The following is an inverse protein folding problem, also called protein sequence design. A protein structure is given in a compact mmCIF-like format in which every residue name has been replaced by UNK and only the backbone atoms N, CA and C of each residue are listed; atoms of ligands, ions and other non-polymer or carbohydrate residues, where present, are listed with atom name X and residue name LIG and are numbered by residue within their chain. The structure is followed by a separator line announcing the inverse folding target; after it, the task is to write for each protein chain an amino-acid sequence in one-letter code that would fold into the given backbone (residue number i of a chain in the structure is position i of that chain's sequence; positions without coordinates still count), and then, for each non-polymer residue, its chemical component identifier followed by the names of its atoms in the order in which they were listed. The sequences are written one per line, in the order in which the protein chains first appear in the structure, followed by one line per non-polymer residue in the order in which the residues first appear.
data_IF_085585087920
#
_entry.id   IF_085585087920
#
_cell.length_a   1.000
_cell.length_b   1.000
_cell.length_c   1.000
_cell.angle_alpha   90.00
_cell.angle_beta   90.00
_cell.angle_gamma   90.00
#
_symmetry.space_group_name_H-M   'P 1'
#
loop_
_entity.id
_entity.type
_entity.pdbx_description
1 polymer ?
#
# COMPACT_ATOMS: atom_id res chain seq x y z
N UNK A 1 34.80 60.78 -10.76
CA UNK A 1 33.92 59.73 -10.19
C UNK A 1 33.40 58.80 -11.41
N UNK A 2 33.75 58.89 -13.03
CA UNK A 2 33.36 57.71 -13.38
C UNK A 2 34.43 56.41 -13.48
N UNK A 3 35.71 56.93 -13.56
CA UNK A 3 36.13 55.67 -12.92
C UNK A 3 35.99 54.63 -12.10
N UNK A 4 35.50 55.25 -10.42
CA UNK A 4 35.09 54.13 -9.90
C UNK A 4 33.46 53.63 -9.71
N UNK A 5 32.34 54.31 -10.55
CA UNK A 5 31.11 53.35 -11.31
C UNK A 5 31.52 52.27 -12.05
N UNK A 6 32.82 52.55 -13.24
CA UNK A 6 32.49 51.64 -13.85
C UNK A 6 33.66 50.38 -12.94
N UNK A 7 34.55 50.11 -12.71
CA UNK A 7 34.70 49.21 -12.10
C UNK A 7 33.55 48.71 -10.88
N UNK A 8 32.85 48.99 -10.17
CA UNK A 8 31.66 48.99 -9.62
C UNK A 8 30.53 48.10 -10.82
N UNK A 9 30.45 48.72 -11.77
CA UNK A 9 29.69 48.57 -12.89
C UNK A 9 30.21 46.43 -13.38
N UNK A 10 31.66 46.69 -13.24
CA UNK A 10 32.31 45.42 -13.61
C UNK A 10 32.47 44.11 -12.63
N UNK A 11 32.90 44.64 -11.08
CA UNK A 11 32.72 43.90 -10.29
C UNK A 11 31.16 43.42 -9.96
N UNK A 12 29.67 44.03 -10.19
CA UNK A 12 28.69 43.52 -10.29
C UNK A 12 28.37 42.54 -11.06
N UNK A 13 29.43 42.48 -12.70
CA UNK A 13 28.83 41.71 -13.81
C UNK A 13 29.42 41.07 -13.16
N UNK A 14 30.52 40.49 -12.78
CA UNK A 14 31.17 39.04 -12.32
C UNK A 14 31.15 38.83 -11.54
N UNK A 15 30.45 39.26 -10.39
CA UNK A 15 29.68 38.79 -9.36
C UNK A 15 28.06 38.12 -10.02
N UNK A 16 27.83 38.60 -10.76
CA UNK A 16 26.32 37.97 -11.95
C UNK A 16 27.20 36.46 -12.18
N UNK A 17 28.03 36.72 -13.14
CA UNK A 17 28.82 35.79 -14.16
C UNK A 17 29.08 34.84 -12.98
N UNK A 18 30.04 34.65 -11.90
CA UNK A 18 30.19 33.89 -10.93
C UNK A 18 28.80 32.66 -10.42
N UNK A 19 28.00 34.06 -9.66
CA UNK A 19 26.51 33.45 -9.27
C UNK A 19 25.54 32.38 -10.00
N UNK A 20 25.98 33.04 -11.52
CA UNK A 20 25.49 32.06 -12.49
C UNK A 20 25.90 31.05 -12.79
N UNK A 21 27.47 30.99 -12.91
CA UNK A 21 28.14 29.78 -13.17
C UNK A 21 27.97 29.00 -11.71
N UNK A 22 28.06 29.50 -10.28
CA UNK A 22 27.69 28.25 -9.19
C UNK A 22 26.45 27.90 -9.19
N UNK A 23 25.19 28.89 -9.54
CA UNK A 23 23.92 28.22 -9.92
C UNK A 23 23.86 27.09 -11.00
N UNK A 24 24.58 27.22 -11.93
CA UNK A 24 24.49 26.33 -13.07
C UNK A 24 24.85 24.75 -12.71
N UNK A 25 25.86 24.68 -11.44
CA UNK A 25 26.41 23.67 -10.72
C UNK A 25 25.12 22.68 -10.92
N UNK A 26 25.01 21.69 -10.93
CA UNK A 26 23.81 20.56 -10.88
C UNK A 26 23.61 20.55 -9.12
N UNK A 27 24.83 20.14 -8.49
CA UNK A 27 24.44 19.75 -6.87
C UNK A 27 23.92 21.24 -5.90
N UNK A 28 24.45 22.40 -6.79
CA UNK A 28 23.79 23.72 -6.01
C UNK A 28 22.43 23.73 -6.92
N UNK A 29 22.00 23.90 -8.51
CA UNK A 29 20.74 23.88 -8.69
C UNK A 29 19.65 23.02 -8.37
N UNK A 30 20.15 21.94 -8.26
CA UNK A 30 19.22 20.45 -7.54
C UNK A 30 18.82 21.43 -5.97
N UNK A 31 19.87 21.64 -5.11
CA UNK A 31 19.14 21.99 -3.95
C UNK A 31 18.25 23.50 -4.24
N UNK A 32 18.94 24.44 -4.58
CA UNK A 32 18.03 25.82 -5.47
C UNK A 32 16.55 25.42 -5.52
N UNK A 33 16.31 24.53 -6.83
CA UNK A 33 15.15 24.36 -7.18
C UNK A 33 14.40 23.26 -6.18
N UNK A 34 14.84 22.42 -5.32
CA UNK A 34 14.13 21.91 -3.96
C UNK A 34 13.73 22.69 -3.37
N UNK A 35 14.50 23.58 -3.00
CA UNK A 35 14.07 24.58 -1.76
C UNK A 35 12.52 25.76 -2.74
N UNK A 36 12.99 26.13 -3.84
CA UNK A 36 11.99 27.20 -3.98
C UNK A 36 11.00 25.94 -4.82
N UNK A 37 10.88 24.80 -4.98
CA UNK A 37 9.36 23.81 -5.48
C UNK A 37 9.21 23.59 -4.37
N UNK A 38 9.96 23.42 -3.06
CA UNK A 38 9.14 23.11 -1.59
C UNK A 38 8.17 24.21 -0.70
N UNK A 39 8.95 25.48 -1.22
CA UNK A 39 8.15 26.64 -0.37
C UNK A 39 6.98 27.24 -2.05
N UNK A 40 7.09 26.96 -2.68
CA UNK A 40 6.14 27.25 -3.77
C UNK A 40 4.83 26.36 -3.39
N UNK A 41 5.65 24.81 -3.42
CA UNK A 41 4.40 23.51 -3.19
C UNK A 41 3.55 24.06 -1.69
N UNK A 42 4.36 24.31 -0.90
CA UNK A 42 3.73 24.58 0.67
C UNK A 42 2.91 25.86 0.67
N UNK A 43 3.35 26.91 -0.11
CA UNK A 43 2.09 27.85 -0.35
C UNK A 43 1.13 27.94 -1.24
N UNK A 44 1.23 27.22 -2.37
CA UNK A 44 0.29 26.59 -3.52
C UNK A 44 -0.62 25.33 -2.36
N UNK A 45 -0.26 24.68 -2.02
CA UNK A 45 -1.61 23.79 -0.94
C UNK A 45 -1.60 24.20 -0.01
N UNK A 46 -1.60 25.71 0.69
CA UNK A 46 -2.06 26.13 1.27
C UNK A 46 -3.04 27.36 0.88
N UNK A 47 -2.76 27.43 -0.37
CA UNK A 47 -4.08 28.55 -1.09
C UNK A 47 -5.10 27.52 -1.60
N UNK A 48 -4.64 26.06 -2.08
CA UNK A 48 -5.57 25.01 -2.95
C UNK A 48 -4.66 23.64 -2.03
N UNK A 49 -5.95 23.40 -0.80
CA UNK A 49 -5.55 22.22 -0.65
C UNK A 49 -5.73 21.39 -1.30
N UNK A 50 -5.42 19.66 -1.40
CA UNK A 50 -5.53 19.08 -2.38
C UNK A 50 -7.03 17.97 -1.90
N UNK A 51 -7.47 18.08 -1.04
CA UNK A 51 -8.57 17.80 -0.06
C UNK A 51 -9.60 18.65 -0.52
N UNK A 52 -9.73 19.82 -0.99
CA UNK A 52 -10.85 20.30 -1.67
C UNK A 52 -10.70 20.20 -3.45
N UNK A 53 -9.97 19.31 -4.17
CA UNK A 53 -10.29 19.03 -5.26
C UNK A 53 -10.88 17.56 -5.74
N UNK A 54 -12.66 18.06 -5.48
CA UNK A 54 -14.10 17.21 -6.06
C UNK A 54 -13.44 16.51 -7.04
N UNK A 55 -13.39 14.73 -7.58
CA UNK A 55 -13.04 14.19 -8.70
C UNK A 55 -15.10 14.60 -9.02
N UNK A 56 -15.57 15.26 -9.88
CA UNK A 56 -16.67 14.52 -9.81
C UNK A 56 -16.92 14.01 -11.67
N UNK A 57 -17.21 12.50 -11.71
CA UNK A 57 -17.22 11.99 -13.02
C UNK A 57 -17.93 12.39 -13.80
N UNK A 58 -18.46 12.91 -13.22
CA UNK A 58 -20.51 13.34 -14.29
C UNK A 58 -19.85 14.87 -14.94
N UNK A 59 -18.89 15.55 -14.85
CA UNK A 59 -18.29 16.42 -15.51
C UNK A 59 -17.24 16.42 -16.91
N UNK A 60 -17.23 14.75 -17.03
CA UNK A 60 -16.50 14.63 -18.27
C UNK A 60 -17.14 14.44 -19.57
N UNK A 61 -17.21 14.72 -20.34
CA UNK A 61 -17.99 14.24 -21.82
C UNK A 61 -17.78 12.80 -21.87
N UNK A 62 -19.14 12.03 -21.74
CA UNK A 62 -19.28 10.51 -21.42
C UNK A 62 -18.90 9.65 -22.82
N UNK A 63 -18.84 10.27 -23.99
CA UNK A 63 -19.40 9.74 -24.90
C UNK A 63 -18.12 9.24 -25.64
N UNK A 64 -17.36 9.83 -25.49
CA UNK A 64 -15.71 9.74 -26.60
C UNK A 64 -14.84 8.39 -25.63
N UNK A 65 -14.99 8.65 -24.38
CA UNK A 65 -13.72 7.93 -23.85
C UNK A 65 -14.74 6.66 -23.54
N UNK A 66 -16.16 6.43 -23.46
CA UNK A 66 -16.73 5.07 -23.49
C UNK A 66 -16.58 4.40 -24.80
N UNK A 67 -16.75 5.20 -25.54
CA UNK A 67 -16.62 4.70 -27.28
C UNK A 67 -15.16 4.00 -27.51
N UNK A 68 -14.05 4.73 -26.48
CA UNK A 68 -12.78 4.13 -27.25
C UNK A 68 -12.58 3.21 -26.33
N UNK A 69 -13.59 2.79 -24.79
CA UNK A 69 -13.37 1.72 -23.98
C UNK A 69 -13.98 0.40 -24.74
N UNK A 70 -15.25 0.83 -25.67
CA UNK A 70 -16.45 0.02 -26.16
C UNK A 70 -14.96 -0.65 -27.25
N UNK A 71 -14.96 0.38 -28.37
CA UNK A 71 -13.82 -0.41 -29.09
C UNK A 71 -13.03 -0.45 -29.14
N UNK A 72 -11.65 -0.31 -27.68
CA UNK A 72 -10.84 -1.58 -27.26
C UNK A 72 -11.28 -2.58 -26.69
N UNK A 73 -12.42 -2.95 -25.66
CA UNK A 73 -13.26 -4.20 -25.55
C UNK A 73 -13.32 -4.93 -26.50
N UNK A 74 -14.02 -4.63 -28.00
CA UNK A 74 -14.02 -4.90 -28.97
C UNK A 74 -13.37 -5.60 -30.09
N UNK A 75 -11.81 -5.00 -29.82
CA UNK A 75 -10.94 -5.26 -30.72
C UNK A 75 -10.30 -6.86 -29.65
N UNK A 76 -10.53 -6.72 -27.77
CA UNK A 76 -10.15 -8.00 -27.79
C UNK A 76 -10.71 -9.07 -27.85
N UNK A 77 -11.64 -9.00 -27.73
CA UNK A 77 -12.63 -10.42 -28.46
C UNK A 77 -12.17 -11.39 -29.91
N UNK A 78 -11.15 -11.98 -29.00
CA UNK A 78 -11.20 -13.65 -30.11
C UNK A 78 -12.51 -14.51 -29.88
N UNK A 79 -12.83 -15.11 -30.89
CA UNK A 79 -14.13 -15.81 -30.96
C UNK A 79 -13.59 -17.26 -30.87
N UNK A 80 -13.78 -17.35 -29.13
CA UNK A 80 -13.89 -18.73 -28.73
C UNK A 80 -15.20 -19.44 -29.04
N UNK A 81 -15.66 -20.56 -29.74
CA UNK A 81 -16.71 -21.24 -29.20
C UNK A 81 -17.21 -20.85 -28.26
N UNK A 82 -18.47 -20.48 -27.95
CA UNK A 82 -19.39 -21.12 -26.71
C UNK A 82 -20.17 -22.45 -26.80
N UNK A 83 -19.29 -23.22 -25.74
CA UNK A 83 -19.87 -24.46 -25.28
C UNK A 83 -20.52 -23.91 -24.70
N UNK A 84 -22.13 -24.54 -24.55
CA UNK A 84 -23.27 -24.24 -23.67
C UNK A 84 -23.29 -25.33 -22.83
N UNK A 85 -22.46 -24.91 -21.61
CA UNK A 85 -21.95 -26.04 -20.55
C UNK A 85 -23.22 -25.61 -19.94
N UNK A 86 -24.13 -26.56 -19.57
CA UNK A 86 -25.09 -25.77 -18.15
C UNK A 86 -24.47 -25.60 -17.37
N UNK A 87 -24.77 -23.99 -16.63
CA UNK A 87 -24.20 -23.71 -15.20
C UNK A 87 -24.06 -24.58 -14.63
N UNK A 88 -23.32 -25.34 -13.43
CA UNK A 88 -23.56 -25.84 -12.64
C UNK A 88 -24.32 -25.03 -11.41
N UNK A 89 -25.39 -25.28 -11.57
CA UNK A 89 -25.93 -24.62 -9.68
C UNK A 89 -25.32 -24.75 -8.94
N UNK A 90 -24.84 -23.75 -8.28
CA UNK A 90 -23.75 -23.01 -7.08
C UNK A 90 -24.27 -23.98 -5.55
N UNK A 91 -23.52 -25.41 -5.80
CA UNK A 91 -23.57 -26.10 -4.69
C UNK A 91 -22.96 -25.20 -3.72
N UNK A 92 -23.62 -24.65 -2.41
CA UNK A 92 -23.14 -23.97 -1.31
C UNK A 92 -21.91 -25.19 -1.06
N UNK A 93 -20.57 -24.53 -1.48
CA UNK A 93 -19.54 -25.71 -0.85
C UNK A 93 -19.37 -25.42 0.73
N UNK A 94 -18.87 -26.30 1.35
CA UNK A 94 -19.46 -26.17 2.56
C UNK A 94 -18.34 -25.09 3.31
N UNK A 95 -19.17 -24.24 3.61
CA UNK A 95 -18.25 -23.23 4.49
C UNK A 95 -17.47 -23.68 5.79
N UNK A 96 -15.69 -23.04 4.93
CA UNK A 96 -14.90 -24.68 6.14
C UNK A 96 -14.93 -23.91 7.45
N UNK A 97 -14.89 -24.81 8.23
CA UNK A 97 -15.24 -24.54 9.61
C UNK A 97 -13.92 -23.96 9.70
N UNK A 98 -13.94 -22.96 10.77
CA UNK A 98 -12.51 -22.26 10.90
C UNK A 98 -12.28 -23.14 12.36
N UNK A 99 -10.47 -23.60 11.89
CA UNK A 99 -9.92 -24.59 12.93
C UNK A 99 -9.93 -23.20 13.89
N UNK A 100 -10.41 -23.58 15.35
CA UNK A 100 -9.98 -23.06 16.32
C UNK A 100 -8.73 -22.41 16.77
N UNK A 101 -8.50 -21.80 16.98
CA UNK A 101 -6.87 -21.01 16.79
C UNK A 101 -6.83 -21.00 18.83
N UNK A 102 -5.72 -21.18 19.22
CA UNK A 102 -5.38 -20.45 19.93
C UNK A 102 -5.64 -19.19 20.74
N UNK A 103 -5.91 -18.49 21.51
CA UNK A 103 -6.43 -17.27 21.92
C UNK A 103 -5.47 -16.26 21.91
N UNK A 104 -4.14 -16.42 21.50
CA UNK A 104 -2.94 -15.13 21.96
C UNK A 104 -1.87 -16.67 20.56
N UNK A 105 -1.42 -15.08 20.03
CA UNK A 105 0.46 -15.69 19.84
C UNK A 105 1.21 -14.64 19.79
N UNK A 106 2.87 -14.69 19.53
CA UNK A 106 3.32 -13.59 19.97
C UNK A 106 4.61 -14.27 19.22
N UNK A 107 4.82 -13.73 17.90
CA UNK A 107 6.10 -14.27 17.16
C UNK A 107 7.53 -13.37 17.61
N UNK A 108 8.27 -13.85 18.10
CA UNK A 108 9.76 -12.99 18.70
C UNK A 108 10.31 -13.16 17.57
N UNK A 109 11.61 -12.78 17.91
CA UNK A 109 12.88 -12.33 16.96
C UNK A 109 13.15 -11.41 15.07
N UNK A 110 11.65 -10.62 15.29
CA UNK A 110 11.43 -9.65 14.41
C UNK A 110 13.30 -8.95 14.47
N UNK A 111 14.02 -8.40 13.86
CA UNK A 111 14.78 -6.91 14.37
C UNK A 111 13.59 -5.71 13.72
N UNK A 112 13.68 -4.79 14.58
CA UNK A 112 13.28 -3.36 14.40
C UNK A 112 13.95 -2.79 13.82
N UNK A 113 13.22 -2.06 13.05
CA UNK A 113 13.77 -0.97 11.92
C UNK A 113 12.65 0.46 11.90
N UNK A 114 13.54 1.85 12.60
CA UNK A 114 12.44 3.21 11.96
C UNK A 114 13.20 3.14 10.56
N UNK A 115 12.01 3.64 10.00
CA UNK A 115 11.70 4.08 8.68
C UNK A 115 12.86 4.99 8.24
N UNK A 116 13.46 5.16 6.98
CA UNK A 116 13.91 6.45 6.44
C UNK A 116 13.15 6.94 5.57
N UNK A 117 13.09 7.96 4.93
CA UNK A 117 12.35 9.19 4.25
C UNK A 117 11.42 8.34 3.08
N UNK A 118 10.40 8.35 3.65
CA UNK A 118 9.18 7.71 2.84
C UNK A 118 9.52 6.10 2.25
N UNK A 119 10.31 5.19 3.61
CA UNK A 119 10.82 3.93 3.22
C UNK A 119 9.90 2.96 4.14
N UNK A 120 8.73 3.46 4.22
CA UNK A 120 7.87 2.02 5.03
C UNK A 120 7.72 0.74 4.54
N UNK A 121 7.30 0.99 3.15
CA UNK A 121 7.48 -0.45 2.40
C UNK A 121 8.82 -1.15 2.73
N UNK A 122 10.07 -0.83 2.23
CA UNK A 122 11.24 -1.36 2.13
C UNK A 122 11.59 -1.83 3.70
N UNK A 123 11.54 -0.65 4.50
CA UNK A 123 11.72 -0.84 6.15
C UNK A 123 11.03 -2.38 6.70
N UNK A 124 9.31 -1.96 6.34
CA UNK A 124 8.58 -3.60 7.07
C UNK A 124 8.90 -4.82 6.25
N UNK A 125 9.51 -4.72 5.18
CA UNK A 125 10.01 -5.60 4.19
C UNK A 125 11.48 -6.20 5.17
N UNK A 126 11.99 -5.32 5.13
CA UNK A 126 13.37 -5.40 5.66
C UNK A 126 12.85 -6.41 7.32
N UNK A 127 12.11 -5.56 7.97
CA UNK A 127 11.78 -6.52 9.47
C UNK A 127 10.99 -7.73 9.22
N UNK A 128 10.32 -8.05 8.01
CA UNK A 128 10.00 -9.14 7.64
C UNK A 128 11.09 -10.38 7.20
N UNK A 129 11.56 -9.94 7.06
CA UNK A 129 12.99 -11.13 6.20
C UNK A 129 13.51 -11.35 7.60
N UNK A 130 13.94 -10.50 8.30
CA UNK A 130 14.79 -10.63 9.74
C UNK A 130 14.20 -11.75 10.47
N UNK A 131 13.30 -11.77 10.26
CA UNK A 131 12.64 -12.53 10.83
C UNK A 131 13.08 -14.43 10.84
N UNK A 132 13.38 -14.45 9.50
CA UNK A 132 14.06 -15.68 8.69
C UNK A 132 15.58 -15.30 8.47
N UNK A 133 16.06 -14.30 9.62
CA UNK A 133 17.65 -14.87 10.18
C UNK A 133 18.60 -14.04 8.69
N UNK A 134 17.71 -13.03 7.68
CA UNK A 134 18.50 -12.29 6.74
C UNK A 134 18.58 -11.47 7.09
N UNK A 135 19.95 -11.20 6.41
CA UNK A 135 21.23 -10.27 7.27
C UNK A 135 21.26 -9.05 6.93
N UNK A 136 20.36 -8.77 5.98
CA UNK A 136 20.43 -7.15 5.12
C UNK A 136 19.30 -6.05 5.75
N UNK A 137 19.51 -5.17 6.06
CA UNK A 137 18.24 -3.66 5.73
C UNK A 137 17.92 -3.54 5.25
N UNK A 138 17.10 -2.10 5.58
CA UNK A 138 16.12 -1.64 4.84
C UNK A 138 17.06 -1.04 3.76
N UNK A 139 18.26 -0.29 3.83
CA UNK A 139 19.07 0.18 2.48
C UNK A 139 18.96 -0.95 1.35
N UNK A 140 19.05 -2.11 2.09
CA UNK A 140 19.32 -3.06 0.67
C UNK A 140 17.96 -3.28 0.09
N UNK A 141 17.00 -3.39 0.55
CA UNK A 141 15.47 -3.76 0.07
C UNK A 141 15.52 -2.11 -0.38
N UNK A 142 15.57 -1.28 0.01
CA UNK A 142 15.16 0.20 -0.65
C UNK A 142 16.14 0.46 -1.98
N UNK A 143 17.36 -0.14 -2.10
CA UNK A 143 17.92 0.30 -3.09
C UNK A 143 17.63 -0.54 -4.28
N UNK A 144 16.55 -1.65 -4.23
CA UNK A 144 15.43 -2.06 -5.31
C UNK A 144 14.45 -1.68 -5.42
N UNK A 145 13.56 -1.12 -4.46
CA UNK A 145 12.09 -1.39 -4.88
C UNK A 145 12.41 0.34 -4.32
N UNK A 146 12.80 1.38 -4.37
CA UNK A 146 13.18 2.65 -4.78
C UNK A 146 14.29 3.20 -5.18
N UNK A 147 14.37 3.07 -6.80
CA UNK A 147 15.26 3.75 -7.91
C UNK A 147 15.33 4.61 -7.84
N UNK A 148 14.24 5.61 -7.28
CA UNK A 148 13.86 6.83 -7.23
C UNK A 148 14.27 7.14 -5.82
N UNK A 149 14.73 7.80 -5.25
CA UNK A 149 15.11 7.90 -3.77
C UNK A 149 13.78 8.87 -3.18
N UNK A 150 13.25 9.48 -4.00
CA UNK A 150 12.05 10.61 -4.00
C UNK A 150 10.85 9.58 -3.76
N UNK A 151 10.92 8.29 -4.25
CA UNK A 151 9.44 7.21 -4.43
C UNK A 151 8.74 7.64 -3.15
N UNK A 152 7.19 7.61 -3.18
CA UNK A 152 6.62 7.68 -1.76
C UNK A 152 6.14 6.75 -1.32
N UNK A 153 6.11 5.75 -2.40
CA UNK A 153 5.06 4.22 -2.02
C UNK A 153 5.83 3.61 -2.65
N UNK A 154 6.00 2.00 -2.11
CA UNK A 154 6.57 0.71 -2.98
C UNK A 154 5.06 0.04 -2.88
N UNK A 155 4.58 -0.98 -3.92
CA UNK A 155 3.86 -1.36 -4.77
C UNK A 155 3.68 -2.57 -3.70
N UNK A 156 2.61 -3.61 -2.68
CA UNK A 156 3.07 -4.77 -2.69
C UNK A 156 3.49 -6.02 -3.80
N UNK A 157 3.25 -6.22 -4.76
CA UNK A 157 3.95 -6.73 -5.86
C UNK A 157 5.49 -6.59 -6.04
N UNK A 158 5.88 -5.40 -5.87
CA UNK A 158 7.14 -5.11 -6.23
C UNK A 158 8.06 -5.73 -4.57
N UNK A 159 7.70 -5.60 -3.36
CA UNK A 159 8.25 -6.22 -2.65
C UNK A 159 7.57 -7.53 -2.66
N UNK A 160 6.96 -8.43 -3.16
CA UNK A 160 6.92 -9.65 -3.58
C UNK A 160 7.99 -10.72 -4.30
N UNK A 161 8.46 -9.43 -5.71
CA UNK A 161 9.26 -9.93 -6.77
C UNK A 161 10.78 -9.36 -6.07
N UNK A 162 10.69 -8.75 -4.91
CA UNK A 162 12.07 -8.49 -4.05
C UNK A 162 12.45 -9.76 -3.50
N UNK A 163 11.46 -10.72 -2.98
CA UNK A 163 11.58 -11.53 -2.04
C UNK A 163 12.05 -12.71 -2.68
N UNK A 164 11.06 -13.09 -3.73
CA UNK A 164 11.24 -14.14 -4.99
C UNK A 164 12.48 -13.86 -5.70
N UNK A 165 13.13 -13.14 -6.08
CA UNK A 165 14.08 -12.93 -6.82
C UNK A 165 15.69 -12.20 -6.72
N UNK A 166 15.48 -11.61 -5.33
CA UNK A 166 16.64 -11.21 -5.17
C UNK A 166 16.71 -11.77 -3.33
N UNK A 167 16.52 -12.60 -2.82
CA UNK A 167 16.43 -13.63 -1.81
C UNK A 167 16.28 -15.09 -1.63
N UNK A 168 17.04 -15.58 -1.23
CA UNK A 168 16.99 -17.17 -0.94
C UNK A 168 14.96 -17.72 -0.14
N UNK A 169 14.62 -16.99 0.31
CA UNK A 169 13.03 -17.02 0.50
C UNK A 169 11.92 -16.77 -0.60
N UNK A 170 10.88 -17.26 -0.21
CA UNK A 170 9.41 -17.27 -1.37
C UNK A 170 8.57 -16.37 -0.51
N UNK A 171 7.78 -15.72 -1.23
CA UNK A 171 6.60 -14.82 -0.21
C UNK A 171 5.51 -15.27 -1.78
N UNK A 172 4.01 -15.22 -0.44
CA UNK A 172 2.62 -15.13 -1.56
C UNK A 172 2.45 -14.10 -1.30
N UNK A 173 1.65 -13.01 -2.17
CA UNK A 173 0.72 -12.03 -1.90
C UNK A 173 -0.55 -12.27 -2.55
N UNK A 174 -1.37 -12.30 -2.03
CA UNK A 174 -3.35 -12.57 -1.76
C UNK A 174 -3.85 -11.07 -1.44
N UNK A 175 -5.26 -11.13 -1.94
CA UNK A 175 -5.92 -10.32 -1.59
C UNK A 175 -7.15 -11.03 -0.78
N UNK A 176 -7.88 -9.95 0.14
CA UNK A 176 -9.20 -10.38 0.74
C UNK A 176 -8.90 -11.39 1.72
N UNK A 177 -7.74 -11.14 2.22
CA UNK A 177 -7.58 -11.41 4.18
C UNK A 177 -8.21 -11.31 4.83
N UNK A 178 -8.45 -11.46 5.74
CA UNK A 178 -9.38 -11.16 7.09
C UNK A 178 -8.81 -11.75 8.64
N UNK A 179 -9.61 -10.78 9.65
CA UNK A 179 -8.74 -11.42 10.98
C UNK A 179 -8.74 -12.84 11.01
N UNK A 180 -9.44 -13.67 10.59
CA UNK A 180 -8.96 -15.33 10.25
C UNK A 180 -7.95 -15.26 10.23
N UNK A 181 -7.60 -15.07 8.70
CA UNK A 181 -6.25 -15.21 8.02
C UNK A 181 -5.11 -14.89 8.81
N UNK A 182 -5.06 -13.67 9.33
CA UNK A 182 -4.07 -13.26 9.87
C UNK A 182 -3.82 -13.95 11.08
N UNK A 183 -4.48 -14.19 11.86
CA UNK A 183 -4.59 -15.31 13.06
C UNK A 183 -4.27 -16.37 12.80
N UNK A 184 -4.78 -17.16 11.91
CA UNK A 184 -4.21 -18.55 11.04
C UNK A 184 -2.40 -18.97 10.77
N UNK A 185 -2.58 -17.26 9.82
CA UNK A 185 -1.16 -17.67 9.71
C UNK A 185 0.03 -17.39 10.99
N UNK A 186 -0.01 -16.68 11.71
CA UNK A 186 0.23 -15.95 12.79
C UNK A 186 0.71 -17.37 14.00
N UNK A 187 -0.20 -17.94 14.03
CA UNK A 187 0.10 -19.27 14.73
C UNK A 187 0.10 -20.29 14.06
N UNK A 188 0.41 -20.50 12.78
CA UNK A 188 1.54 -21.21 11.56
C UNK A 188 3.06 -20.75 11.87
N UNK A 189 3.34 -19.50 12.54
CA UNK A 189 4.55 -19.16 12.86
C UNK A 189 4.98 -18.00 11.45
N UNK A 190 4.00 -17.26 10.96
CA UNK A 190 4.33 -16.89 9.88
C UNK A 190 3.93 -15.33 10.15
N UNK A 191 4.98 -14.22 10.07
CA UNK A 191 4.15 -13.09 10.05
C UNK A 191 3.58 -12.10 9.04
N UNK A 192 2.46 -11.30 8.97
CA UNK A 192 2.16 -11.16 8.18
C UNK A 192 2.26 -10.01 7.72
N UNK A 193 2.72 -8.87 6.76
CA UNK A 193 3.00 -7.94 5.76
C UNK A 193 1.14 -7.24 5.16
N UNK A 194 0.99 -5.83 5.97
CA UNK A 194 0.20 -5.71 5.00
C UNK A 194 0.23 -4.48 5.24
N UNK A 195 -0.26 -3.90 3.88
CA UNK A 195 -0.51 -2.96 3.63
C UNK A 195 -1.84 -2.06 4.07
N UNK A 196 -2.13 -0.46 4.85
CA UNK A 196 -3.24 -0.11 4.90
C UNK A 196 -3.80 1.26 5.16
N UNK A 197 -4.38 2.07 5.40
CA UNK A 197 -4.91 3.07 5.94
C UNK A 197 -4.09 3.65 7.28
N UNK A 198 -3.18 4.61 7.24
CA UNK A 198 -2.77 5.36 7.93
C UNK A 198 -2.61 6.88 8.03
N UNK A 199 -3.78 6.94 9.42
CA UNK A 199 -3.80 8.46 9.60
C UNK A 199 -3.73 8.94 11.49
N UNK A 200 -1.94 9.32 11.83
CA UNK A 200 -1.85 9.46 12.79
C UNK A 200 -2.87 10.33 13.63
N UNK A 201 -3.48 9.98 14.64
CA UNK A 201 -4.32 11.23 15.26
C UNK A 201 -3.23 12.53 15.73
N UNK A 202 -2.51 12.20 16.05
CA UNK A 202 -1.46 13.12 16.69
C UNK A 202 -0.48 13.79 15.33
N UNK A 203 -0.98 13.69 14.38
CA UNK A 203 -0.14 14.17 13.11
C UNK A 203 -1.14 14.18 11.99
N UNK A 204 -2.62 14.74 12.52
CA UNK A 204 -3.85 15.06 11.67
C UNK A 204 -3.32 15.68 10.29
N UNK A 205 -2.18 16.63 10.69
CA UNK A 205 -1.56 17.68 9.59
C UNK A 205 -1.14 16.74 8.38
N UNK A 206 -0.33 15.53 8.23
CA UNK A 206 -0.02 14.63 7.28
C UNK A 206 -0.97 14.38 6.58
N UNK A 207 -2.30 14.48 6.90
CA UNK A 207 -3.64 13.72 6.41
C UNK A 207 -3.26 12.10 6.61
N UNK A 208 -4.82 11.50 5.77
CA UNK A 208 -3.92 10.24 5.14
C UNK A 208 -2.99 9.86 4.12
N UNK A 209 -2.60 8.00 4.96
CA UNK A 209 -1.30 8.01 3.81
C UNK A 209 -1.81 6.30 3.78
N UNK A 210 -1.36 5.67 2.45
CA UNK A 210 -1.27 4.54 3.06
C UNK A 210 -0.08 4.03 3.23
N UNK A 211 0.23 3.24 4.11
CA UNK A 211 1.16 2.62 5.40
C UNK A 211 1.45 0.89 5.40
N UNK A 212 2.44 0.14 5.61
CA UNK A 212 2.88 -0.96 6.04
C UNK A 212 3.27 -1.55 7.37
N UNK A 213 2.30 -2.09 8.20
CA UNK A 213 2.83 -3.01 9.06
C UNK A 213 3.25 -4.54 9.10
N UNK A 214 3.84 -4.85 9.76
CA UNK A 214 4.15 -5.98 10.15
C UNK A 214 3.65 -6.55 11.31
N UNK A 215 2.40 -7.95 11.08
CA UNK A 215 1.69 -8.06 12.42
C UNK A 215 2.44 -8.91 12.68
N UNK A 216 2.89 -9.30 14.38
CA UNK A 216 3.46 -10.49 14.59
C UNK A 216 3.03 -11.02 16.06
N UNK A 217 1.95 -10.84 16.45
CA UNK A 217 1.06 -11.37 17.09
C UNK A 217 -0.11 -10.83 17.20
N UNK A 218 -1.45 -11.55 18.20
CA UNK A 218 -2.44 -11.03 18.64
C UNK A 218 -3.34 -11.49 20.14
N UNK A 219 -3.81 -10.97 20.51
CA UNK A 219 -4.71 -11.42 21.86
C UNK A 219 -6.01 -11.16 22.26
N UNK A 220 -6.70 -11.97 21.25
CA UNK A 220 -8.03 -12.37 21.71
C UNK A 220 -9.05 -11.99 22.73
N UNK A 221 -8.31 -11.70 24.22
CA UNK A 221 -9.06 -11.08 25.41
C UNK A 221 -8.64 -9.49 25.32
N UNK A 222 -8.07 -8.87 24.49
CA UNK A 222 -7.65 -7.63 24.22
C UNK A 222 -8.18 -6.96 22.80
N UNK A 223 -8.74 -8.11 21.93
CA UNK A 223 -9.07 -7.54 20.68
C UNK A 223 -7.74 -7.05 19.71
N UNK A 224 -6.94 -7.26 20.34
CA UNK A 224 -5.74 -6.32 19.55
C UNK A 224 -4.44 -7.34 18.71
N UNK A 225 -4.35 -7.00 17.51
CA UNK A 225 -2.63 -6.70 16.92
C UNK A 225 -1.69 -6.72 17.56
N UNK A 226 -0.57 -7.18 17.39
CA UNK A 226 0.79 -6.69 17.89
C UNK A 226 1.71 -6.45 16.57
N UNK A 227 2.20 -5.71 16.34
CA UNK A 227 2.44 -4.90 15.16
C UNK A 227 3.83 -4.18 15.36
N UNK A 228 4.94 -4.46 13.82
CA UNK A 228 6.29 -3.62 13.94
C UNK A 228 5.94 -2.69 12.96
N UNK A 229 4.92 -1.20 13.61
CA UNK A 229 5.43 -0.19 12.66
C UNK A 229 6.91 0.95 12.40
N UNK A 230 7.09 0.43 11.10
CA UNK A 230 8.09 1.70 10.80
C UNK A 230 8.29 2.65 11.26
N UNK A 231 7.08 3.21 11.30
CA UNK A 231 6.93 5.34 11.12
C UNK A 231 6.86 5.26 12.59
N UNK A 232 5.81 4.38 13.78
CA UNK A 232 5.80 4.73 15.37
C UNK A 232 7.36 4.67 15.66
N UNK A 233 7.98 3.54 15.32
CA UNK A 233 9.69 3.66 15.61
C UNK A 233 10.78 4.88 15.61
N UNK A 234 10.43 5.35 14.42
CA UNK A 234 10.56 7.07 14.17
C UNK A 234 10.36 7.98 15.24
N UNK A 235 9.64 8.25 15.79
CA UNK A 235 8.56 8.49 16.97
C UNK A 235 9.39 8.21 18.41
N UNK A 236 10.07 7.26 18.97
CA UNK A 236 10.95 6.51 19.77
C UNK A 236 12.49 6.62 19.98
N UNK A 237 13.12 7.40 20.59
CA UNK A 237 14.05 7.58 21.07
C UNK A 237 14.84 5.97 20.15
N UNK A 238 16.39 6.48 19.73
CA UNK A 238 17.45 5.75 19.57
C UNK A 238 17.99 4.43 20.37
N UNK A 239 17.56 4.34 21.21
CA UNK A 239 17.97 3.50 22.50
C UNK A 239 16.64 2.60 22.52
N UNK A 240 15.57 3.32 22.77
CA UNK A 240 14.76 2.42 22.70
C UNK A 240 14.04 1.80 21.89
N UNK A 241 14.24 2.12 20.32
CA UNK A 241 13.82 1.20 19.04
C UNK A 241 14.02 -0.38 19.30
N UNK A 242 15.35 -0.65 19.46
CA UNK A 242 15.62 -2.13 19.71
C UNK A 242 14.96 -3.36 20.97
N UNK A 243 14.38 -2.29 21.99
CA UNK A 243 13.66 -2.97 22.98
C UNK A 243 12.24 -2.94 22.62
N UNK A 244 11.75 -2.27 21.61
CA UNK A 244 10.16 -2.24 21.34
C UNK A 244 9.84 -3.47 21.31
N UNK A 245 8.54 -4.36 21.90
CA UNK A 245 8.06 -5.38 21.72
C UNK A 245 6.90 -5.08 20.79
N UNK A 246 7.12 -4.25 19.39
CA UNK A 246 6.04 -3.55 19.12
C UNK A 246 4.92 -2.83 19.26
N UNK A 247 3.46 -2.25 18.53
CA UNK A 247 3.02 -1.64 18.86
C UNK A 247 1.42 -2.36 19.08
N UNK A 248 0.48 -1.72 19.66
CA UNK A 248 -1.05 -2.18 19.99
C UNK A 248 -1.64 -1.50 18.38
N UNK A 249 -2.33 -2.30 17.89
CA UNK A 249 -3.79 -1.70 16.85
C UNK A 249 -4.89 -2.95 17.53
N UNK A 250 -6.08 -2.26 17.73
CA UNK A 250 -7.05 -2.86 17.98
C UNK A 250 -7.94 -3.63 16.92
N UNK A 251 -8.36 -5.00 16.57
CA UNK A 251 -9.05 -5.71 15.03
C UNK A 251 -9.88 -4.60 14.89
N UNK A 252 -10.93 -4.08 14.99
CA UNK A 252 -11.37 -2.94 14.48
C UNK A 252 -10.70 -2.03 13.84
N UNK A 253 -9.56 -1.47 14.72
CA UNK A 253 -8.55 -0.19 13.83
C UNK A 253 -8.04 -1.21 12.79
N UNK A 254 -7.58 -2.55 13.10
CA UNK A 254 -6.74 -2.97 11.82
C UNK A 254 -7.54 -3.20 10.46
N UNK A 255 -8.82 -3.57 10.64
CA UNK A 255 -9.51 -3.79 9.61
C UNK A 255 -10.44 -3.21 9.08
N UNK A 256 -11.10 -1.98 9.29
CA UNK A 256 -10.62 -0.45 9.15
C UNK A 256 -9.98 0.06 8.03
N UNK A 257 -8.87 -0.08 8.56
CA UNK A 257 -7.70 0.69 7.86
C UNK A 257 -7.27 -0.33 6.64
N UNK A 258 -7.01 -1.55 6.98
CA UNK A 258 -6.84 -2.63 5.88
C UNK A 258 -8.10 -2.76 4.90
N UNK A 259 -9.11 -2.59 5.05
CA UNK A 259 -10.03 -2.54 3.73
C UNK A 259 -9.58 -1.47 3.22
N UNK A 260 -8.72 -0.45 2.96
CA UNK A 260 -8.65 0.74 2.05
C UNK A 260 -7.83 0.00 1.00
N UNK A 261 -6.93 -0.87 1.62
CA UNK A 261 -6.24 -1.36 0.07
C UNK A 261 -6.57 -3.43 -0.21
N UNK A 262 -7.90 -3.45 -0.02
CA UNK A 262 -8.17 -4.31 -0.38
C UNK A 262 -8.24 -5.51 0.61
N UNK A 263 -7.56 -5.59 1.65
CA UNK A 263 -6.99 -6.26 2.49
C UNK A 263 -6.58 -7.20 1.75
N UNK A 264 -5.35 -6.52 1.00
CA UNK A 264 -4.12 -7.07 0.68
C UNK A 264 -2.69 -7.60 1.80
N UNK A 265 -2.34 -8.70 1.46
CA UNK A 265 -1.64 -9.53 2.50
C UNK A 265 -0.05 -9.94 1.95
N UNK A 266 1.49 -9.96 2.77
CA UNK A 266 2.33 -10.64 2.34
C UNK A 266 2.79 -11.92 3.27
N UNK A 267 2.69 -12.89 3.27
CA UNK A 267 3.64 -13.73 3.95
C UNK A 267 5.04 -14.12 3.07
N UNK A 268 6.38 -14.05 3.86
CA UNK A 268 7.32 -13.95 3.44
C UNK A 268 7.85 -15.30 4.28
N UNK A 269 8.58 -16.30 3.47
CA UNK A 269 8.95 -17.50 3.86
C UNK A 269 10.01 -18.48 3.67
N UNK A 270 10.66 -19.42 4.36
CA UNK A 270 11.45 -20.61 3.68
C UNK A 270 10.80 -20.92 2.61
N UNK A 271 10.92 -21.75 1.55
CA UNK A 271 11.01 -22.92 0.29
C UNK A 271 10.39 -23.58 1.18
N UNK A 272 11.05 -24.39 2.22
CA UNK A 272 10.57 -25.35 2.93
C UNK A 272 8.95 -25.85 3.75
N UNK A 273 8.47 -24.46 3.75
CA UNK A 273 7.41 -24.26 4.55
C UNK A 273 5.95 -23.43 3.23
N UNK A 274 6.72 -23.91 2.19
CA UNK A 274 5.41 -23.40 1.19
C UNK A 274 4.25 -24.04 1.25
N UNK A 275 4.35 -25.35 1.42
CA UNK A 275 3.41 -26.47 1.44
C UNK A 275 2.33 -25.97 3.15
N UNK A 276 3.18 -25.54 4.45
CA UNK A 276 2.38 -24.91 4.88
C UNK A 276 1.70 -23.67 5.02
N UNK A 277 1.99 -22.85 4.34
CA UNK A 277 1.68 -21.51 4.13
C UNK A 277 0.03 -21.72 3.35
N UNK A 278 0.42 -22.47 2.08
CA UNK A 278 -0.46 -22.87 1.31
C UNK A 278 -1.56 -23.94 2.04
N UNK A 279 -1.25 -24.14 2.90
CA UNK A 279 -2.88 -25.24 3.67
C UNK A 279 -2.93 -24.09 4.49
N UNK A 280 -2.48 -22.87 5.20
CA UNK A 280 -3.01 -22.15 6.09
C UNK A 280 -3.63 -21.37 5.57
N UNK A 281 -3.50 -21.00 4.24
CA UNK A 281 -4.42 -20.16 3.06
C UNK A 281 -5.66 -20.91 2.71
N UNK A 282 -5.77 -21.92 2.57
CA UNK A 282 -6.94 -22.76 2.58
C UNK A 282 -7.21 -22.29 1.27
N UNK A 283 -8.37 -21.35 0.66
CA UNK A 283 -8.90 -21.10 -0.36
C UNK A 283 -8.03 -20.05 -0.81
N UNK A 284 -7.67 -19.06 -0.10
CA UNK A 284 -6.54 -17.42 -0.67
C UNK A 284 -5.24 -18.65 -0.97
N UNK A 285 -5.27 -19.93 -1.08
CA UNK A 285 -4.15 -20.21 -1.86
C UNK A 285 -4.21 -20.25 -3.25
N UNK A 286 -5.05 -19.91 -3.98
CA UNK A 286 -5.16 -20.20 -5.64
C UNK A 286 -5.41 -18.10 -5.60
N UNK A 287 -4.39 -17.82 -6.73
CA UNK A 287 -4.67 -16.27 -6.22
C UNK A 287 -5.99 -15.97 -7.40
N UNK A 288 -6.39 -16.86 -7.95
CA UNK A 288 -7.84 -16.24 -8.82
C UNK A 288 -9.03 -16.52 -7.05
N UNK A 289 -8.98 -17.19 -6.80
CA UNK A 289 -10.07 -17.70 -5.95
C UNK A 289 -9.61 -16.41 -4.73
N UNK A 290 -8.51 -16.21 -4.51
CA UNK A 290 -8.36 -14.94 -3.53
C UNK A 290 -8.99 -14.03 -4.17
N UNK A 291 -8.68 -13.52 -5.27
CA UNK A 291 -9.58 -12.42 -6.13
C UNK A 291 -11.35 -12.23 -5.98
N UNK A 292 -11.79 -13.49 -6.23
CA UNK A 292 -13.06 -13.90 -5.93
C UNK A 292 -13.76 -13.33 -4.59
N UNK A 293 -12.72 -14.06 -4.00
CA UNK A 293 -13.03 -13.78 -2.32
C UNK A 293 -13.04 -12.32 -1.62
N UNK A 294 -11.63 -11.82 -2.47
CA UNK A 294 -11.75 -10.32 -2.20
C UNK A 294 -13.14 -9.40 -3.02
N UNK A 295 -13.33 -10.21 -4.04
CA UNK A 295 -14.33 -9.09 -4.60
C UNK A 295 -15.86 -9.58 -3.80
N UNK A 296 -16.21 -10.82 -3.57
CA UNK A 296 -17.49 -11.23 -2.57
C UNK A 296 -17.34 -10.20 -1.25
N UNK A 297 -16.39 -10.29 -0.84
CA UNK A 297 -16.11 -8.97 0.96
C UNK A 297 -16.54 -7.99 0.20
N UNK A 298 -15.59 -7.31 -0.53
CA UNK A 298 -16.07 -6.07 -1.04
C UNK A 298 -17.20 -5.80 -1.86
N UNK A 299 -18.25 -6.39 -2.01
CA UNK A 299 -19.58 -6.33 -2.48
C UNK A 299 -20.36 -6.12 -1.00
N UNK A 300 -20.35 -7.56 -0.15
CA UNK A 300 -21.05 -7.57 1.43
C UNK A 300 -20.60 -6.14 2.21
N UNK A 301 -19.21 -5.73 1.84
CA UNK A 301 -19.12 -4.72 2.83
C UNK A 301 -19.71 -3.50 2.43
N UNK A 302 -19.56 -2.93 0.68
CA UNK A 302 -20.71 -2.54 0.56
C UNK A 302 -22.21 -1.98 0.29
N UNK A 303 -22.63 -3.17 0.85
CA UNK A 303 -23.41 -3.33 1.29
C UNK A 303 -24.11 -2.95 2.59
N UNK A 304 -23.27 -3.36 3.43
CA UNK A 304 -23.17 -3.35 4.80
C UNK A 304 -22.75 -1.90 5.94
N UNK A 305 -21.84 -1.32 5.09
CA UNK A 305 -21.44 -0.34 5.86
C UNK A 305 -22.13 1.33 5.17
N UNK A 306 -22.24 2.18 6.31
CA UNK A 306 -23.04 3.15 6.04
C UNK A 306 -22.21 4.38 6.34
N UNK A 307 -21.21 4.62 6.39
CA UNK A 307 -20.09 5.68 6.38
C UNK A 307 -19.57 5.62 5.08
N UNK A 308 -19.47 6.75 4.48
CA UNK A 308 -19.55 6.94 2.57
C UNK A 308 -18.07 6.37 2.56
N UNK A 309 -16.83 6.92 3.13
CA UNK A 309 -15.51 6.40 3.23
C UNK A 309 -15.14 4.90 3.08
N UNK A 310 -15.68 4.22 3.46
CA UNK A 310 -15.97 3.02 4.09
C UNK A 310 -16.48 2.52 2.71
N UNK A 311 -17.97 2.57 2.40
CA UNK A 311 -18.56 2.17 1.16
C UNK A 311 -17.63 2.00 -0.40
N UNK A 312 -17.05 3.78 -0.19
CA UNK A 312 -16.00 4.33 -1.35
C UNK A 312 -15.08 2.70 -1.31
N UNK A 313 -14.41 2.63 0.11
CA UNK A 313 -13.07 1.74 -0.42
C UNK A 313 -13.95 0.45 -0.40
N UNK A 314 -14.43 -0.13 -0.02
CA UNK A 314 -15.44 -1.28 -0.70
C UNK A 314 -15.88 -1.65 -2.25
N UNK A 315 -16.88 -0.45 -2.36
CA UNK A 315 -16.50 -0.29 -3.95
C UNK A 315 -15.42 -0.45 -5.12
N UNK A 316 -14.42 0.54 -4.65
CA UNK A 316 -13.23 0.15 -5.22
C UNK A 316 -12.48 -0.58 -5.30
N UNK A 317 -12.26 -1.62 -4.05
CA UNK A 317 -11.95 -2.78 -3.75
C UNK A 317 -12.07 -3.88 -4.62
N UNK A 318 -13.99 -3.71 -4.70
CA UNK A 318 -14.49 -4.30 -5.65
C UNK A 318 -14.25 -4.04 -7.00
N UNK A 319 -13.95 -3.22 -7.71
CA UNK A 319 -13.60 -2.73 -8.85
C UNK A 319 -12.36 -3.82 -9.34
N UNK A 320 -11.32 -2.77 -8.17
CA UNK A 320 -9.81 -3.56 -7.96
C UNK A 320 -9.60 -4.91 -8.41
N UNK A 321 -10.35 -5.81 -7.30
CA UNK A 321 -10.59 -7.34 -7.40
C UNK A 321 -11.40 -8.09 -9.11
N UNK A 322 -12.15 -7.03 -9.64
CA UNK A 322 -12.82 -7.53 -10.47
C UNK A 322 -11.97 -7.20 -11.96
N UNK A 323 -11.17 -6.15 -12.23
CA UNK A 323 -10.16 -6.03 -13.02
C UNK A 323 -9.18 -7.23 -12.83
N UNK A 324 -8.85 -7.99 -12.03
CA UNK A 324 -7.90 -9.30 -11.72
C UNK A 324 -8.68 -10.40 -11.69
N UNK A 325 -10.22 -10.03 -12.12
CA UNK A 325 -10.86 -11.09 -13.05
C UNK A 325 -11.51 -11.19 -13.89
N UNK A 326 -10.58 -10.50 -14.69
CA UNK A 326 -10.88 -9.98 -16.17
C UNK A 326 -12.21 -9.13 -16.57
N UNK A 327 -12.96 -9.15 -15.38
CA UNK A 327 -14.72 -8.32 -16.01
C UNK A 327 -14.68 -6.67 -15.53
N UNK A 328 -14.11 -6.98 -16.90
CA UNK A 328 -14.00 -5.11 -16.84
C UNK A 328 -15.56 -4.26 -16.54
N UNK A 329 -16.22 -4.99 -16.99
CA UNK A 329 -17.60 -4.09 -17.38
C UNK A 329 -18.08 -4.29 -16.03
N UNK A 330 -18.23 -4.90 -15.40
CA UNK A 330 -18.42 -4.73 -13.75
C UNK A 330 -17.36 -3.74 -13.03
N UNK A 331 -16.16 -4.10 -13.40
CA UNK A 331 -14.89 -2.97 -12.25
C UNK A 331 -15.34 -1.87 -12.66
N UNK A 332 -15.52 -1.47 -14.33
CA UNK A 332 -16.04 0.09 -14.19
C UNK A 332 -17.49 0.46 -13.59
N UNK A 333 -18.41 0.05 -13.45
CA UNK A 333 -19.14 0.32 -12.78
C UNK A 333 -19.13 0.10 -11.41
N UNK A 334 -18.02 -0.46 -10.73
CA UNK A 334 -17.73 -0.44 -9.02
C UNK A 334 -17.22 0.56 -8.70
N UNK A 335 -16.49 1.16 -9.84
CA UNK A 335 -15.13 2.00 -9.88
C UNK A 335 -16.28 3.81 -9.81
N UNK A 336 -17.11 3.36 -10.76
CA UNK A 336 -18.67 5.29 -11.01
C UNK A 336 -18.89 4.86 -9.98
N UNK A 337 -19.66 3.92 -9.28
CA UNK A 337 -20.12 4.11 -7.75
C UNK A 337 -19.14 4.33 -7.01
N UNK A 338 -18.17 3.68 -6.71
CA UNK A 338 -17.39 4.13 -5.35
C UNK A 338 -16.95 5.93 -5.71
N UNK A 339 -16.27 6.38 -6.83
CA UNK A 339 -16.35 7.97 -7.32
C UNK A 339 -17.48 8.83 -6.97
N UNK A 340 -18.88 8.13 -7.23
CA UNK A 340 -19.67 9.07 -7.20
C UNK A 340 -20.30 9.34 -5.06
N UNK A 341 -19.23 8.68 -4.29
CA UNK A 341 -19.71 8.85 -2.84
C UNK A 341 -18.44 9.86 -2.90
N UNK A 342 -17.52 9.48 -3.93
CA UNK A 342 -15.81 10.65 -3.18
C UNK A 342 -16.44 12.42 -2.86
N UNK A 343 -17.51 12.57 -3.88
CA UNK A 343 -17.63 14.18 -3.14
C UNK A 343 -18.22 14.30 -1.50
N UNK A 344 -18.79 13.15 -1.09
CA UNK A 344 -18.99 13.04 0.65
C UNK A 344 -18.24 12.49 1.57
N UNK A 345 -17.14 12.57 1.46
CA UNK A 345 -15.94 12.12 2.17
C UNK A 345 -15.07 12.92 2.55
#
# INVERSE_FOLDING_TARGET
MQKKRKKLAIGILALLVVGGIVLALPPVWSRVSYFTNKIYTEIFYKINPPQAVIFNPSESTPNEMATAVKATMNALVSPTPAINTPTPQSTLAPTPTQIPLPPSVYLAGVRTEAQMWNNCGPATLSMALSFWQWSGKQQDTAAILKPNDRDKNVMPYEMLDYVNNHTDLRANMRMGGDLYTIKALLNAGFPVLVEKGFEPENLAAEGWMGHYNLVIGYDDSKQEFTTQDSYLLTLLDSADRPSAKGFKVSYENMINNWRAFNNIFIVVYPPDFENDVLNVLGPLADETASYRIAADRAAAEAASLTDARGQYFALYNMGTSLVKLADYGGAASAFDKAFALYPSI
#
